data_IF_142448683813
#
_entry.id   IF_142448683813
#
_cell.length_a   1.000
_cell.length_b   1.000
_cell.length_c   1.000
_cell.angle_alpha   90.00
_cell.angle_beta   90.00
_cell.angle_gamma   90.00
#
_symmetry.space_group_name_H-M   'P 1'
#
loop_
_entity.id
_entity.type
_entity.pdbx_description
1 polymer ?
#
# COMPACT_ATOMS: atom_id res chain seq x y z
N UNK A 1 -20.33 -0.11 0.91
CA UNK A 1 -19.91 0.45 0.25
C UNK A 1 -18.85 0.25 0.08
N UNK A 2 -17.98 0.46 -1.57
CA UNK A 2 -17.08 -0.10 -1.76
C UNK A 2 -16.01 1.17 -1.98
N UNK A 3 -15.05 0.57 -0.14
CA UNK A 3 -14.03 1.37 0.35
C UNK A 3 -12.75 1.59 -1.14
N UNK A 4 -12.97 2.79 -1.52
CA UNK A 4 -12.05 3.01 -3.27
C UNK A 4 -10.13 2.81 -2.10
N UNK A 5 -9.81 1.91 -2.54
CA UNK A 5 -8.51 1.55 -2.39
C UNK A 5 -7.47 2.84 -2.67
N UNK A 6 -7.50 3.72 -2.35
CA UNK A 6 -6.70 4.61 -2.97
C UNK A 6 -5.29 4.34 -2.35
N UNK A 7 -4.26 4.38 -3.71
CA UNK A 7 -2.84 3.90 -3.96
C UNK A 7 -2.44 5.26 -4.04
N UNK A 8 -1.36 5.49 -3.60
CA UNK A 8 -0.50 6.37 -3.67
C UNK A 8 0.81 6.24 -4.92
N UNK A 9 0.80 7.68 -6.49
CA UNK A 9 0.86 7.48 -7.77
C UNK A 9 2.34 6.89 -7.47
N UNK A 10 3.22 6.50 -8.27
CA UNK A 10 4.28 6.42 -8.51
C UNK A 10 5.42 7.32 -8.64
N UNK A 11 6.44 7.25 -8.86
CA UNK A 11 7.25 8.69 -9.32
C UNK A 11 7.08 9.04 -10.97
N UNK A 12 6.58 8.06 -11.82
CA UNK A 12 6.79 8.23 -13.50
C UNK A 12 5.22 9.32 -13.68
N UNK A 13 4.34 8.15 -12.57
CA UNK A 13 2.78 8.75 -13.13
C UNK A 13 2.70 10.16 -12.41
N UNK A 14 3.04 10.78 -11.24
CA UNK A 14 3.46 12.02 -10.87
C UNK A 14 4.36 12.97 -11.61
N UNK A 15 5.63 12.61 -12.44
CA UNK A 15 5.89 12.87 -13.51
C UNK A 15 5.38 13.65 -14.79
N UNK A 16 4.36 12.46 -15.37
CA UNK A 16 3.01 12.81 -16.16
C UNK A 16 2.08 13.49 -15.99
N UNK A 17 1.62 13.16 -14.95
CA UNK A 17 0.68 14.62 -14.49
C UNK A 17 0.80 15.79 -13.97
N UNK A 18 2.52 15.67 -13.52
CA UNK A 18 2.89 17.09 -13.37
C UNK A 18 3.11 18.44 -15.54
N UNK A 19 3.34 17.12 -15.86
CA UNK A 19 4.10 17.67 -17.18
C UNK A 19 2.16 18.42 -18.10
N UNK A 20 1.34 17.58 -18.15
CA UNK A 20 -0.23 17.66 -18.37
C UNK A 20 -0.83 18.64 -17.45
N UNK A 21 -0.50 18.97 -16.20
CA UNK A 21 -0.68 19.88 -15.35
C UNK A 21 0.00 21.52 -15.77
N UNK A 22 0.91 21.48 -16.04
CA UNK A 22 1.75 22.58 -15.73
C UNK A 22 2.28 23.18 -17.84
N UNK A 23 2.10 21.77 -18.58
CA UNK A 23 2.80 22.45 -19.69
C UNK A 23 1.89 22.37 -20.85
N UNK A 24 1.11 21.34 -20.60
CA UNK A 24 -0.72 21.16 -21.07
C UNK A 24 -1.69 22.06 -21.02
N UNK A 25 -1.60 22.39 -20.01
CA UNK A 25 -2.46 23.66 -18.83
C UNK A 25 -3.33 22.80 -18.49
N UNK A 26 -3.75 21.16 -19.05
CA UNK A 26 -5.22 21.04 -18.97
C UNK A 26 -5.57 20.02 -17.46
N UNK A 27 -5.77 21.11 -16.55
CA UNK A 27 -6.65 20.90 -15.06
C UNK A 27 -7.23 19.17 -15.31
N UNK A 28 -8.20 19.25 -16.29
CA UNK A 28 -9.40 18.38 -15.76
C UNK A 28 -8.64 17.08 -16.65
N UNK A 29 -7.80 16.83 -17.78
CA UNK A 29 -7.29 15.69 -17.86
C UNK A 29 -6.07 15.28 -16.73
N UNK A 30 -5.16 16.03 -16.56
CA UNK A 30 -4.24 15.97 -15.05
C UNK A 30 -5.42 14.99 -13.35
N UNK A 31 -6.84 16.03 -13.74
CA UNK A 31 -7.45 15.71 -12.85
C UNK A 31 -8.04 13.84 -13.08
N UNK A 32 -7.98 13.40 -14.50
CA UNK A 32 -8.44 12.21 -14.66
C UNK A 32 -7.32 11.41 -14.27
N UNK A 33 -6.08 11.63 -15.17
CA UNK A 33 -4.99 11.20 -15.15
C UNK A 33 -4.20 10.86 -13.24
N UNK A 34 -5.06 11.09 -12.57
CA UNK A 34 -4.64 11.40 -11.13
C UNK A 34 -5.42 10.14 -10.33
N UNK A 35 -6.87 10.59 -10.88
CA UNK A 35 -7.65 9.50 -10.18
C UNK A 35 -7.56 8.36 -11.03
N UNK A 36 -6.90 7.83 -12.40
CA UNK A 36 -6.56 6.46 -12.75
C UNK A 36 -5.46 6.03 -12.05
N UNK A 37 -4.78 6.24 -11.76
CA UNK A 37 -3.25 6.43 -11.44
C UNK A 37 -3.43 5.89 -9.39
N UNK A 38 -4.44 6.60 -8.99
CA UNK A 38 -4.54 6.45 -7.34
C UNK A 38 -5.73 5.35 -7.01
N UNK A 39 -6.93 5.54 -8.35
CA UNK A 39 -7.90 4.21 -8.04
C UNK A 39 -7.57 3.48 -9.70
N UNK A 40 -6.86 2.39 -9.59
CA UNK A 40 -6.64 1.75 -10.68
C UNK A 40 -8.09 0.77 -10.98
N UNK A 41 -9.02 0.62 -9.93
CA UNK A 41 -10.24 0.17 -10.13
C UNK A 41 -11.46 0.86 -10.67
N UNK A 42 -10.96 2.32 -10.45
CA UNK A 42 -12.66 3.40 -10.89
C UNK A 42 -12.20 3.04 -12.69
N UNK A 43 -13.88 2.52 -13.46
CA UNK A 43 -14.15 2.73 -14.58
C UNK A 43 -13.49 4.41 -15.09
N UNK A 44 -12.75 3.99 -16.62
CA UNK A 44 -12.54 5.56 -16.81
C UNK A 44 -13.45 6.19 -18.04
N UNK A 45 -13.53 7.32 -18.42
CA UNK A 45 -14.20 8.13 -19.44
C UNK A 45 -13.48 7.18 -20.54
N UNK A 46 -15.21 7.34 -21.87
CA UNK A 46 -13.92 6.75 -23.20
C UNK A 46 -13.39 7.62 -23.47
N UNK A 47 -13.29 8.93 -23.76
CA UNK A 47 -12.29 9.97 -24.28
C UNK A 47 -11.36 9.73 -23.83
N UNK A 48 -10.63 9.02 -22.89
CA UNK A 48 -9.39 8.52 -21.87
C UNK A 48 -9.27 7.70 -21.73
N UNK A 49 -9.67 6.39 -21.99
CA UNK A 49 -9.47 5.17 -22.06
C UNK A 49 -7.74 5.03 -22.40
N UNK A 50 -7.39 5.02 -23.42
CA UNK A 50 -6.12 5.24 -23.61
C UNK A 50 -4.99 5.41 -22.88
N UNK A 51 -5.11 7.00 -22.53
CA UNK A 51 -4.19 7.60 -21.88
C UNK A 51 -4.10 7.32 -19.90
N UNK A 52 -6.10 6.43 -19.75
CA UNK A 52 -5.46 6.18 -18.23
C UNK A 52 -5.28 4.40 -18.95
N UNK A 53 -5.10 4.18 -19.44
CA UNK A 53 -4.66 2.52 -19.63
C UNK A 53 -2.40 2.50 -19.88
N UNK A 54 -2.56 4.05 -20.48
CA UNK A 54 -0.85 4.42 -20.47
C UNK A 54 -0.21 4.90 -19.20
N UNK A 55 -0.97 5.71 -18.21
CA UNK A 55 -0.83 6.14 -16.84
C UNK A 55 -0.63 5.13 -15.49
N UNK A 56 -1.69 3.46 -16.05
CA UNK A 56 -1.71 2.96 -15.07
C UNK A 56 -0.89 1.81 -15.53
N UNK A 57 -0.39 1.60 -17.04
CA UNK A 57 0.55 0.86 -17.25
C UNK A 57 2.23 1.11 -16.99
N UNK A 58 2.40 2.49 -16.31
CA UNK A 58 3.47 3.23 -15.91
C UNK A 58 4.08 2.46 -14.16
N UNK A 59 3.01 1.73 -13.90
CA UNK A 59 3.18 0.88 -12.50
C UNK A 59 3.36 -0.37 -13.40
N UNK A 60 4.52 -1.20 -13.29
CA UNK A 60 4.37 -2.77 -13.85
C UNK A 60 3.72 -3.14 -12.41
N UNK A 61 2.99 -4.53 -13.24
CA UNK A 61 3.14 -5.68 -11.91
C UNK A 61 3.91 -6.02 -11.65
N UNK A 62 3.77 -6.25 -9.97
CA UNK A 62 4.89 -6.91 -9.12
C UNK A 62 5.82 -8.35 -9.72
N UNK A 63 5.26 -8.77 -10.66
CA UNK A 63 6.27 -9.84 -10.92
C UNK A 63 6.60 -9.61 -12.63
N UNK A 64 6.34 -8.41 -12.83
CA UNK A 64 7.35 -7.68 -13.73
C UNK A 64 8.19 -6.80 -13.62
N UNK A 65 8.26 -6.12 -12.21
CA UNK A 65 9.54 -5.48 -11.40
C UNK A 65 9.13 -6.13 -9.98
N UNK A 66 10.01 -6.91 -9.41
CA UNK A 66 9.73 -6.82 -7.77
C UNK A 66 10.22 -6.24 -7.27
N UNK A 67 11.52 -5.46 -6.96
CA UNK A 67 12.49 -4.26 -6.30
C UNK A 67 11.40 -3.17 -6.70
N UNK A 68 10.92 -2.74 -7.10
CA UNK A 68 9.74 -1.24 -7.64
C UNK A 68 8.75 -2.22 -6.42
N UNK A 69 7.88 -3.43 -6.68
CA UNK A 69 7.17 -3.20 -6.09
C UNK A 69 7.04 -4.02 -4.58
N UNK A 70 8.09 -3.86 -3.89
CA UNK A 70 8.56 -4.31 -2.48
C UNK A 70 9.23 -2.92 -2.08
N UNK A 71 9.82 -2.24 -2.60
CA UNK A 71 9.94 -0.31 -2.22
C UNK A 71 8.56 0.18 -2.10
N UNK A 72 7.62 -0.03 -2.82
CA UNK A 72 6.28 0.41 -2.75
C UNK A 72 5.64 0.31 -1.51
N UNK A 73 6.11 -0.64 -1.27
CA UNK A 73 5.41 -1.77 -0.06
C UNK A 73 6.34 -1.35 1.26
N UNK A 74 7.35 -1.37 1.10
CA UNK A 74 8.18 -0.22 2.09
C UNK A 74 7.58 1.54 2.76
N UNK A 75 7.19 1.98 1.57
CA UNK A 75 7.17 3.19 1.53
C UNK A 75 5.55 3.22 2.10
N UNK A 76 5.03 2.67 1.42
CA UNK A 76 3.78 2.59 2.18
C UNK A 76 3.33 2.35 3.36
N UNK A 77 4.35 1.74 4.26
CA UNK A 77 4.44 1.41 5.67
C UNK A 77 4.83 2.27 6.50
N UNK A 78 6.45 3.09 5.67
CA UNK A 78 6.90 4.00 6.04
C UNK A 78 5.90 5.57 6.36
N UNK A 79 5.40 5.82 5.33
CA UNK A 79 4.23 6.65 5.26
C UNK A 79 3.40 6.80 6.31
N UNK A 80 2.66 5.45 6.55
CA UNK A 80 1.88 5.24 7.63
C UNK A 80 2.38 5.11 9.12
N UNK A 81 3.42 5.01 8.93
CA UNK A 81 4.31 4.68 10.53
C UNK A 81 5.01 5.72 11.00
N UNK A 82 5.88 6.32 10.25
CA UNK A 82 6.89 7.34 10.46
C UNK A 82 5.84 8.45 11.49
N UNK A 83 5.17 9.23 11.36
CA UNK A 83 4.65 10.13 12.30
C UNK A 83 4.27 9.61 13.89
N UNK A 84 3.88 7.89 13.78
CA UNK A 84 3.72 7.46 14.81
C UNK A 84 4.44 7.06 15.64
N UNK A 85 6.08 6.76 15.14
CA UNK A 85 7.26 6.41 15.64
C UNK A 85 7.89 7.61 16.46
N UNK A 86 7.72 8.74 15.54
CA UNK A 86 8.14 10.12 16.09
C UNK A 86 7.37 10.57 17.10
N UNK A 87 5.82 10.10 17.95
CA UNK A 87 4.97 10.48 18.37
C UNK A 87 5.38 9.66 19.78
N UNK A 88 5.63 8.46 19.67
CA UNK A 88 6.88 7.35 20.62
C UNK A 88 7.57 7.98 21.23
N UNK A 89 8.35 7.98 20.29
CA UNK A 89 10.32 8.99 20.67
C UNK A 89 9.73 10.17 21.69
N UNK A 90 8.15 10.42 21.74
CA UNK A 90 8.10 11.99 22.28
C UNK A 90 7.31 11.30 23.44
N UNK A 91 7.35 10.40 24.19
CA UNK A 91 6.56 9.64 24.80
C UNK A 91 5.02 9.79 24.69
N UNK A 92 4.43 9.66 23.55
CA UNK A 92 2.74 9.75 23.29
C UNK A 92 2.40 8.36 23.55
N UNK A 93 1.69 8.11 24.90
CA UNK A 93 1.14 6.75 24.51
C UNK A 93 0.40 6.45 23.81
N UNK A 94 -0.53 7.08 22.98
CA UNK A 94 -1.50 6.90 21.97
C UNK A 94 -1.09 6.62 20.70
N UNK A 95 0.36 6.37 20.18
CA UNK A 95 0.69 5.68 19.42
C UNK A 95 0.55 4.16 19.47
N UNK A 96 0.68 3.76 20.96
CA UNK A 96 1.02 2.75 21.33
C UNK A 96 -0.01 1.52 20.29
N UNK A 97 -1.26 1.83 21.02
CA UNK A 97 -2.64 1.17 20.10
C UNK A 97 -2.59 0.80 18.53
N UNK A 98 -2.07 2.37 17.57
CA UNK A 98 -2.33 2.09 16.53
C UNK A 98 -1.28 1.62 15.49
N UNK A 99 -0.41 1.86 16.50
CA UNK A 99 1.10 0.72 15.56
C UNK A 99 0.84 -0.81 15.98
N UNK A 100 0.30 -1.35 17.09
CA UNK A 100 0.25 -2.77 17.45
C UNK A 100 -1.02 -3.09 15.95
N UNK A 101 -2.35 -2.29 15.58
CA UNK A 101 -3.62 -2.51 15.01
C UNK A 101 -2.51 -2.63 13.25
N UNK A 102 -1.41 -1.80 13.29
CA UNK A 102 -1.04 -1.64 11.62
C UNK A 102 -0.17 -3.01 11.94
N UNK A 103 0.29 -3.52 12.85
CA UNK A 103 1.51 -4.47 12.77
C UNK A 103 0.53 -6.09 12.62
N UNK A 104 -0.45 -6.07 13.86
CA UNK A 104 -1.46 -7.40 13.19
C UNK A 104 -1.98 -7.37 11.69
N UNK A 105 -2.42 -6.13 11.07
CA UNK A 105 -2.55 -6.14 9.80
C UNK A 105 -1.92 -6.52 8.76
N UNK A 106 -0.37 -5.72 9.03
CA UNK A 106 0.78 -6.46 8.21
C UNK A 106 1.23 -7.50 8.48
N UNK A 107 0.83 -8.20 9.57
CA UNK A 107 1.50 -9.78 10.03
C UNK A 107 0.32 -10.83 9.39
N UNK A 108 -0.76 -10.21 9.25
CA UNK A 108 -2.10 -11.46 8.64
C UNK A 108 -2.14 -11.45 6.68
N UNK A 109 -1.76 -9.75 6.49
CA UNK A 109 -1.34 -9.77 5.01
C UNK A 109 -0.52 -10.60 4.37
N UNK A 110 0.87 -10.84 5.64
CA UNK A 110 2.06 -11.05 4.81
C UNK A 110 2.08 -12.76 5.54
N UNK A 111 0.99 -13.20 6.53
CA UNK A 111 0.75 -15.03 6.30
C UNK A 111 -0.47 -15.32 5.30
N UNK A 112 -1.06 -14.57 4.96
CA UNK A 112 -1.75 -14.45 3.51
C UNK A 112 -0.67 -15.23 2.29
N UNK A 113 0.23 -14.05 2.26
CA UNK A 113 1.01 -14.25 0.96
C UNK A 113 2.15 -15.58 1.36
N UNK A 114 2.50 -15.85 2.53
CA UNK A 114 3.46 -16.70 2.87
C UNK A 114 2.69 -18.01 2.40
N UNK A 115 1.77 -18.25 2.82
CA UNK A 115 0.37 -19.47 2.68
C UNK A 115 0.75 -19.69 1.46
N UNK A 116 0.09 -18.58 0.30
CA UNK A 116 0.35 -18.94 -1.46
C UNK A 116 1.75 -19.40 -1.81
N UNK A 117 2.57 -18.73 -1.19
CA UNK A 117 3.70 -19.06 -1.94
C UNK A 117 4.70 -20.63 -0.99
N UNK A 118 3.56 -21.11 -0.44
CA UNK A 118 4.25 -22.12 0.21
C UNK A 118 5.70 -22.20 2.02
N UNK A 119 5.59 -20.96 2.18
CA UNK A 119 6.52 -20.33 3.14
C UNK A 119 6.17 -20.96 4.52
N UNK A 120 6.72 -22.28 5.11
CA UNK A 120 6.28 -22.18 6.49
C UNK A 120 6.42 -21.49 7.30
N UNK A 121 4.92 -20.70 7.78
CA UNK A 121 5.09 -19.87 9.19
C UNK A 121 5.08 -20.06 10.30
N UNK A 122 4.68 -21.46 10.71
CA UNK A 122 4.31 -21.85 11.92
C UNK A 122 4.99 -21.31 13.03
N UNK A 123 6.26 -21.12 13.17
CA UNK A 123 6.98 -20.90 13.98
C UNK A 123 7.35 -19.17 14.48
N UNK A 124 6.49 -18.69 13.09
CA UNK A 124 6.44 -17.24 13.78
C UNK A 124 4.45 -17.10 14.45
N UNK A 125 3.71 -17.73 13.59
CA UNK A 125 2.47 -17.78 14.09
C UNK A 125 2.81 -18.26 15.89
N UNK A 126 3.85 -18.71 16.14
CA UNK A 126 3.19 -19.73 17.19
C UNK A 126 3.92 -18.72 18.77
N UNK A 127 4.88 -18.21 17.94
CA UNK A 127 5.64 -16.67 18.46
C UNK A 127 4.68 -15.64 18.98
N UNK A 128 3.61 -15.52 17.87
CA UNK A 128 2.47 -14.55 17.64
C UNK A 128 1.63 -14.61 19.03
N UNK A 129 1.16 -16.10 18.88
CA UNK A 129 0.19 -16.36 19.43
C UNK A 129 0.73 -16.22 21.24
N UNK A 130 2.01 -16.83 21.41
CA UNK A 130 2.15 -16.60 22.63
C UNK A 130 2.63 -15.45 22.93
N UNK A 131 2.97 -14.22 22.36
CA UNK A 131 3.30 -12.55 22.72
C UNK A 131 1.87 -12.07 23.14
N UNK A 132 0.77 -13.02 22.20
CA UNK A 132 -0.84 -12.15 22.66
C UNK A 132 -1.50 -13.21 23.30
N UNK A 133 -1.08 -14.09 24.17
CA UNK A 133 -1.80 -15.10 24.48
C UNK A 133 -2.79 -15.38 23.97
N UNK A 134 -2.51 -15.87 22.51
CA UNK A 134 -4.05 -15.58 21.80
C UNK A 134 -4.50 -17.36 22.27
N UNK A 135 -6.08 -17.56 22.33
CA UNK A 135 -6.67 -19.19 22.95
C UNK A 135 -6.19 -20.26 21.70
N UNK A 136 -5.78 -21.47 22.54
CA UNK A 136 -5.42 -22.77 21.60
C UNK A 136 -3.44 -22.64 21.00
N UNK A 137 -2.91 -21.83 21.42
CA UNK A 137 -1.45 -21.97 21.53
C UNK A 137 -0.24 -21.56 22.92
N UNK A 138 -1.34 -22.29 23.82
CA UNK A 138 -0.40 -22.35 25.43
C UNK A 138 0.02 -24.08 24.78
N UNK A 139 1.33 -23.28 25.19
CA UNK A 139 2.42 -24.17 25.08
C UNK A 139 2.50 -25.80 25.74
N UNK A 140 2.32 -26.55 24.17
CA UNK A 140 3.21 -28.05 24.91
C UNK A 140 4.55 -27.90 25.04
#
# INVERSE_FOLDING_TARGET
MTTATYVPPTREQVETITRVLLHDRDADRAATLLAAATNPGIAAPREHAAEVAAIRAQRPPAHHDLPSALLRITRAIDTETEGLYARQDNGHADADPVLRAIAFRLLELGFTIAEHSGLNCRTIETAIATTYALPGHEGT
#
